data_IF_613164290651
#
_entry.id   IF_613164290651
#
_cell.length_a   1.000
_cell.length_b   1.000
_cell.length_c   1.000
_cell.angle_alpha   90.00
_cell.angle_beta   90.00
_cell.angle_gamma   90.00
#
_symmetry.space_group_name_H-M   'P 1'
#
loop_
_entity.id
_entity.type
_entity.pdbx_description
1 polymer ?
#
# COMPACT_ATOMS: atom_id res chain seq x y z
N UNK A 1 2.51 11.42 13.52
CA UNK A 1 2.35 10.12 13.38
C UNK A 1 2.01 9.46 14.86
N UNK A 2 2.00 9.31 15.66
CA UNK A 2 1.68 9.31 17.34
C UNK A 2 0.30 9.39 17.28
N UNK A 3 -0.29 10.49 17.26
CA UNK A 3 -1.51 10.78 17.50
C UNK A 3 -2.75 10.23 16.95
N UNK A 4 -2.01 10.14 15.45
CA UNK A 4 -2.94 8.80 14.23
C UNK A 4 -2.98 7.80 14.90
N UNK A 5 -2.26 6.56 15.56
CA UNK A 5 -2.14 5.75 15.94
C UNK A 5 -3.08 5.61 17.06
N UNK A 6 -2.34 6.24 17.96
CA UNK A 6 -3.18 6.10 19.15
C UNK A 6 -5.12 6.54 18.64
N UNK A 7 -5.34 7.21 18.05
CA UNK A 7 -6.92 7.42 17.64
C UNK A 7 -7.40 6.70 16.66
N UNK A 8 -6.63 5.95 15.58
CA UNK A 8 -6.69 4.68 15.37
C UNK A 8 -7.13 3.51 15.63
N UNK A 9 -6.09 3.31 16.54
CA UNK A 9 -6.10 2.04 17.65
C UNK A 9 -8.03 2.47 18.62
N UNK A 10 -8.15 4.05 18.72
CA UNK A 10 -8.86 4.19 19.95
C UNK A 10 -10.71 4.19 18.90
N UNK A 11 -10.18 4.20 18.28
CA UNK A 11 -11.65 4.01 16.73
C UNK A 11 -11.76 2.59 16.34
N UNK A 12 -10.95 1.55 16.12
CA UNK A 12 -11.13 0.60 15.67
C UNK A 12 -12.06 -0.83 16.43
N UNK A 13 -11.95 -0.52 18.09
CA UNK A 13 -13.76 -1.09 18.03
C UNK A 13 -14.87 -1.16 18.34
N UNK A 14 -14.76 0.53 18.09
CA UNK A 14 -15.90 1.16 18.01
C UNK A 14 -16.86 0.85 16.85
N UNK A 15 -15.83 0.95 15.81
CA UNK A 15 -16.70 0.88 14.15
C UNK A 15 -16.39 -1.05 13.67
N UNK A 16 -15.47 -1.48 14.37
CA UNK A 16 -15.32 -3.23 14.15
C UNK A 16 -15.07 -2.90 12.91
N UNK A 17 -15.67 -3.96 11.91
CA UNK A 17 -15.82 -4.62 10.73
C UNK A 17 -15.31 -3.46 9.92
N UNK A 18 -16.02 -2.34 9.90
CA UNK A 18 -16.59 -1.08 9.70
C UNK A 18 -15.47 0.02 8.90
N UNK A 19 -14.46 -0.15 10.18
CA UNK A 19 -13.29 0.69 9.97
C UNK A 19 -12.18 0.37 9.14
N UNK A 20 -12.04 -0.93 8.87
CA UNK A 20 -11.16 -1.23 7.78
C UNK A 20 -11.60 -1.17 6.23
N UNK A 21 -13.10 -1.06 6.07
CA UNK A 21 -13.63 -0.92 4.97
C UNK A 21 -13.56 1.06 4.76
N UNK A 22 -14.12 1.76 5.43
CA UNK A 22 -14.10 3.28 5.67
C UNK A 22 -12.14 3.57 5.06
N UNK A 23 -11.11 3.03 6.04
CA UNK A 23 -9.84 3.27 6.08
C UNK A 23 -9.52 3.35 4.48
N UNK A 24 -9.59 1.98 4.16
CA UNK A 24 -9.32 1.42 3.02
C UNK A 24 -9.55 2.51 1.76
N UNK A 25 -11.18 3.08 1.41
CA UNK A 25 -11.99 3.97 1.25
C UNK A 25 -11.32 5.14 0.86
N UNK A 26 -10.73 5.68 1.91
CA UNK A 26 -10.33 6.97 2.30
C UNK A 26 -9.30 6.76 1.63
N UNK A 27 -8.18 6.00 2.02
CA UNK A 27 -6.53 5.50 1.51
C UNK A 27 -6.99 5.70 0.18
N UNK A 28 -8.14 5.03 -1.17
CA UNK A 28 -7.86 4.92 -2.22
C UNK A 28 -8.17 6.35 -2.44
N UNK A 29 -9.20 7.18 -1.72
CA UNK A 29 -9.41 8.68 -2.22
C UNK A 29 -8.02 9.35 -2.25
N UNK A 30 -7.32 9.25 -1.36
CA UNK A 30 -6.36 10.00 -1.20
C UNK A 30 -5.09 9.79 -1.66
N UNK A 31 -5.06 8.28 -2.18
CA UNK A 31 -4.36 8.21 -3.55
C UNK A 31 -4.65 8.79 -4.68
N UNK A 32 -5.79 8.39 -5.13
CA UNK A 32 -6.16 9.04 -6.46
C UNK A 32 -6.33 10.45 -6.57
N UNK A 33 -6.48 11.37 -5.73
CA UNK A 33 -6.38 13.23 -5.62
C UNK A 33 -4.52 12.98 -5.89
N UNK A 34 -3.76 11.92 -4.82
CA UNK A 34 -2.22 12.76 -4.83
C UNK A 34 -1.84 12.25 -6.11
N UNK A 35 -2.32 11.67 -6.78
CA UNK A 35 -1.94 11.14 -8.40
C UNK A 35 -2.59 11.83 -9.81
N UNK A 36 -3.76 13.08 -9.55
CA UNK A 36 -4.18 13.76 -10.38
C UNK A 36 -3.05 14.35 -11.28
N UNK A 37 -1.96 14.32 -10.98
CA UNK A 37 -1.34 15.10 -12.01
C UNK A 37 0.01 14.26 -12.46
N UNK A 38 -0.36 12.60 -11.87
CA UNK A 38 1.46 11.65 -12.10
C UNK A 38 0.75 11.57 -13.70
N UNK A 39 2.31 10.86 -14.15
CA UNK A 39 2.62 10.62 -15.08
C UNK A 39 1.61 8.96 -15.76
N UNK A 40 0.81 9.27 -16.46
CA UNK A 40 -0.06 8.09 -16.71
C UNK A 40 1.40 6.97 -17.72
N UNK A 41 1.13 5.25 -17.10
CA UNK A 41 1.67 4.49 -17.88
C UNK A 41 1.30 3.08 -17.77
N UNK A 42 1.10 2.15 -18.61
CA UNK A 42 1.10 0.73 -18.77
C UNK A 42 1.97 -0.24 -17.96
N UNK A 43 3.19 -0.03 -17.91
CA UNK A 43 4.00 -0.21 -17.19
C UNK A 43 4.05 0.03 -15.84
N UNK A 44 3.86 -1.57 -15.10
CA UNK A 44 3.78 -1.95 -13.64
C UNK A 44 4.82 -1.28 -12.85
N UNK A 45 5.99 -1.66 -13.01
CA UNK A 45 7.76 -0.78 -12.47
C UNK A 45 7.38 0.64 -12.44
N UNK A 46 7.27 1.04 -13.95
CA UNK A 46 7.18 2.45 -13.58
C UNK A 46 6.04 3.18 -13.20
N UNK A 47 4.81 2.42 -13.30
CA UNK A 47 3.89 3.52 -12.11
C UNK A 47 3.90 3.15 -10.54
N UNK A 48 4.67 1.96 -10.27
CA UNK A 48 5.24 1.87 -8.88
C UNK A 48 6.33 2.75 -8.34
N UNK A 49 7.27 3.14 -9.06
CA UNK A 49 7.93 4.09 -9.18
C UNK A 49 7.68 5.75 -9.38
N UNK A 50 6.50 6.02 -9.86
CA UNK A 50 5.63 7.03 -9.75
C UNK A 50 5.45 7.51 -8.68
N UNK A 51 4.51 6.29 -8.02
CA UNK A 51 3.94 6.10 -6.57
C UNK A 51 5.20 7.03 -5.85
N UNK A 52 6.15 6.36 -5.68
CA UNK A 52 7.28 6.60 -4.86
C UNK A 52 7.68 8.27 -5.02
N UNK A 53 7.51 8.63 -6.29
CA UNK A 53 7.88 9.77 -6.79
C UNK A 53 6.71 11.15 -5.76
N UNK A 54 5.48 10.44 -6.13
CA UNK A 54 4.62 11.24 -5.33
C UNK A 54 4.44 11.01 -4.16
N UNK A 55 4.88 10.11 -3.34
CA UNK A 55 4.86 9.86 -1.51
C UNK A 55 6.27 11.03 -1.05
N UNK A 56 7.55 10.89 -1.99
CA UNK A 56 8.94 11.87 -2.05
C UNK A 56 7.82 13.30 -1.89
N UNK A 57 7.28 13.83 -2.58
CA UNK A 57 7.16 14.80 -3.01
C UNK A 57 6.18 15.24 -1.89
N UNK A 58 5.33 14.52 -1.21
CA UNK A 58 4.53 14.73 -0.43
C UNK A 58 4.40 14.54 1.43
N UNK A 59 6.30 14.36 1.07
CA UNK A 59 7.22 13.93 2.83
C UNK A 59 6.47 13.02 3.68
N UNK A 60 5.76 11.93 2.68
CA UNK A 60 5.38 10.47 3.35
C UNK A 60 6.56 9.69 3.04
N UNK A 61 6.54 8.94 3.89
CA UNK A 61 8.07 8.33 4.62
C UNK A 61 8.02 7.05 4.18
N UNK A 62 7.32 6.08 3.28
CA UNK A 62 7.43 4.59 2.96
C UNK A 62 8.26 4.27 2.11
N UNK A 63 9.27 3.53 2.87
CA UNK A 63 10.60 3.07 1.61
C UNK A 63 9.71 1.79 1.68
N UNK A 64 9.86 1.21 0.55
CA UNK A 64 9.62 0.12 -0.34
C UNK A 64 10.30 0.14 -1.64
N UNK A 65 10.64 -1.55 -2.00
CA UNK A 65 11.30 -1.79 -3.07
C UNK A 65 10.85 -3.05 -3.89
N UNK A 66 10.69 -3.31 -5.10
CA UNK A 66 10.27 -4.47 -5.92
C UNK A 66 10.96 -5.57 -5.44
N UNK A 67 10.43 -6.85 -4.78
CA UNK A 67 10.99 -7.94 -4.80
C UNK A 67 10.75 -9.32 -5.44
N UNK A 68 12.26 -10.13 -5.82
CA UNK A 68 11.97 -11.44 -6.54
C UNK A 68 12.21 -12.40 -5.47
N UNK A 69 11.25 -13.39 -5.08
CA UNK A 69 11.38 -14.67 -4.57
C UNK A 69 12.69 -15.09 -5.21
N UNK A 70 13.36 -16.42 -4.54
CA UNK A 70 13.81 -16.85 -4.89
C UNK A 70 13.38 -18.38 -5.94
N UNK A 71 13.92 -18.49 -7.11
CA UNK A 71 13.36 -18.87 -8.15
C UNK A 71 12.35 -18.77 -9.03
N UNK A 72 12.17 -17.29 -8.67
CA UNK A 72 10.95 -16.70 -9.81
C UNK A 72 12.08 -16.20 -11.03
N UNK A 73 11.79 -15.88 -11.70
CA UNK A 73 12.87 -15.28 -13.15
C UNK A 73 12.40 -13.80 -13.31
N UNK A 74 11.41 -13.28 -13.25
CA UNK A 74 10.58 -11.95 -13.39
C UNK A 74 10.27 -11.26 -12.07
N UNK A 75 10.15 -10.08 -11.88
CA UNK A 75 9.96 -9.51 -11.08
C UNK A 75 8.14 -8.93 -11.21
N UNK A 76 7.41 -8.73 -12.27
CA UNK A 76 6.32 -9.05 -12.32
C UNK A 76 5.89 -10.47 -13.23
N UNK A 77 4.62 -10.98 -12.67
CA UNK A 77 3.68 -11.97 -12.70
C UNK A 77 3.04 -11.70 -13.05
N UNK A 78 2.05 -13.08 -13.59
CA UNK A 78 1.03 -13.08 -14.41
C UNK A 78 0.14 -14.58 -13.27
N UNK A 79 -1.11 -13.74 -12.97
CA UNK A 79 -1.55 -14.94 -11.88
C UNK A 79 -2.81 -15.72 -13.00
N UNK A 80 -3.31 -16.74 -12.28
CA UNK A 80 -4.37 -17.85 -12.77
C UNK A 80 -5.63 -16.89 -13.67
N UNK A 81 -5.79 -15.79 -13.19
CA UNK A 81 -7.07 -14.60 -13.65
C UNK A 81 -6.37 -13.68 -14.43
N UNK A 82 -5.00 -13.96 -15.30
CA UNK A 82 -4.82 -13.01 -16.05
C UNK A 82 -4.19 -11.50 -15.34
N UNK A 83 -4.22 -11.26 -14.58
CA UNK A 83 -3.82 -10.32 -13.60
C UNK A 83 -2.84 -10.03 -13.69
N UNK A 84 -1.61 -9.13 -13.32
CA UNK A 84 -0.31 -8.77 -12.89
C UNK A 84 -0.51 -8.54 -11.75
N UNK A 85 1.12 -9.40 -10.82
CA UNK A 85 1.35 -9.34 -10.12
C UNK A 85 2.98 -9.09 -9.35
N UNK A 86 3.09 -7.72 -8.74
CA UNK A 86 4.95 -7.60 -7.87
C UNK A 86 4.55 -7.51 -6.76
N UNK A 87 5.84 -8.02 -6.09
CA UNK A 87 5.90 -8.33 -4.72
C UNK A 87 6.46 -7.13 -4.60
N UNK A 88 6.18 -6.36 -3.21
CA UNK A 88 6.89 -5.45 -2.84
C UNK A 88 6.98 -5.46 -1.28
N UNK A 89 8.55 -5.23 -0.66
CA UNK A 89 8.97 -5.50 0.39
C UNK A 89 8.95 -3.76 1.31
N UNK A 90 8.32 -3.37 1.85
CA UNK A 90 8.40 -2.26 2.83
C UNK A 90 9.63 -2.57 3.67
N UNK A 91 10.38 -1.86 3.78
CA UNK A 91 11.32 -1.42 5.34
C UNK A 91 10.98 -0.70 6.12
N UNK A 92 11.66 0.29 5.29
CA UNK A 92 10.78 1.83 6.13
C UNK A 92 9.29 2.15 6.14
N UNK A 93 9.29 1.96 6.53
CA UNK A 93 7.23 1.80 7.35
C UNK A 93 6.82 2.84 8.23
N UNK A 94 6.94 4.07 8.21
CA UNK A 94 6.22 5.07 9.25
C UNK A 94 4.83 4.23 9.88
N UNK A 95 4.35 4.05 9.59
CA UNK A 95 2.66 3.20 9.97
C UNK A 95 3.11 2.18 10.70
N UNK A 96 4.33 1.34 10.43
CA UNK A 96 4.55 0.14 11.20
C UNK A 96 5.29 0.22 12.27
N UNK A 97 6.32 1.33 12.37
CA UNK A 97 7.44 2.01 13.53
C UNK A 97 5.94 2.48 14.64
N UNK A 98 4.92 3.38 13.72
CA UNK A 98 4.00 3.95 14.68
C UNK A 98 3.69 3.07 15.93
N UNK A 99 3.14 1.97 15.53
CA UNK A 99 2.13 0.66 15.76
C UNK A 99 2.94 0.05 16.84
N UNK A 100 4.24 -0.57 16.43
CA UNK A 100 5.01 -1.21 17.12
C UNK A 100 5.95 -0.39 18.12
N UNK A 101 5.92 1.05 18.23
CA UNK A 101 5.93 1.68 19.59
C UNK A 101 5.18 2.08 20.69
N UNK A 102 3.74 1.92 20.24
CA UNK A 102 2.44 2.45 20.94
C UNK A 102 2.40 0.49 20.89
N UNK A 103 2.81 -0.64 20.94
CA UNK A 103 2.31 -1.57 21.27
C UNK A 103 0.83 -2.13 21.00
N UNK A 104 0.57 -1.43 19.57
CA UNK A 104 -0.56 -1.77 18.93
C UNK A 104 -0.42 -2.37 17.79
N UNK A 105 -1.41 -3.66 17.42
CA UNK A 105 -1.31 -4.36 16.19
C UNK A 105 -1.08 -3.93 15.00
N UNK A 106 -0.30 -4.52 13.80
CA UNK A 106 -0.22 -4.59 12.62
C UNK A 106 -1.45 -5.18 11.47
N UNK A 107 -1.60 -4.74 10.66
CA UNK A 107 -2.70 -4.85 9.77
C UNK A 107 -4.55 -4.29 10.11
N UNK A 108 -4.22 -3.55 11.46
CA UNK A 108 -5.10 -2.26 11.48
C UNK A 108 -5.65 -1.20 10.38
N UNK A 109 -6.40 -0.14 10.66
CA UNK A 109 -7.18 1.13 9.94
C UNK A 109 -5.69 1.48 9.40
N UNK A 110 -5.01 1.84 9.87
CA UNK A 110 -4.34 2.39 9.02
C UNK A 110 -2.99 1.65 8.03
N UNK A 111 -2.95 0.42 8.62
CA UNK A 111 -2.25 -0.33 6.77
C UNK A 111 -3.27 -0.47 5.77
N UNK A 112 -4.72 -0.66 6.31
CA UNK A 112 -5.88 -0.84 5.04
C UNK A 112 -5.85 0.89 4.20
N UNK A 113 -5.52 1.88 5.24
CA UNK A 113 -5.57 3.02 4.45
C UNK A 113 -4.55 2.87 3.71
N UNK A 114 -2.83 2.78 3.69
CA UNK A 114 -2.13 2.21 2.62
C UNK A 114 -2.50 1.49 2.03
N UNK A 115 -2.83 0.79 2.10
CA UNK A 115 -3.19 -0.20 1.24
C UNK A 115 -4.31 0.47 -0.16
N UNK A 116 -5.20 1.49 0.78
CA UNK A 116 -6.34 1.94 0.00
C UNK A 116 -5.40 3.34 -0.94
N UNK A 117 -4.71 3.85 -0.25
CA UNK A 117 -3.82 4.43 -1.23
C UNK A 117 -3.00 3.88 -2.20
N UNK A 118 -2.21 2.93 -2.17
CA UNK A 118 -1.30 2.48 -3.62
C UNK A 118 -2.73 2.00 -4.48
N UNK A 119 -4.05 1.55 -4.03
CA UNK A 119 -4.53 0.90 -4.82
C UNK A 119 -4.98 2.41 -5.90
N UNK A 120 -5.58 3.25 -5.00
CA UNK A 120 -6.44 4.40 -5.63
C UNK A 120 -5.28 5.21 -6.41
N UNK A 121 -4.11 5.26 -6.24
CA UNK A 121 -2.36 5.47 -6.67
C UNK A 121 -2.55 5.43 -8.15
N UNK A 122 -2.21 3.75 -8.09
CA UNK A 122 -2.39 2.82 -9.63
C UNK A 122 -3.56 2.89 -10.54
N UNK A 123 -4.39 3.15 -9.95
CA UNK A 123 -5.46 3.09 -10.72
C UNK A 123 -5.87 4.31 -11.46
N UNK A 124 -5.09 5.35 -11.01
CA UNK A 124 -5.34 7.17 -11.60
C UNK A 124 -4.18 6.88 -12.66
N UNK A 125 -2.69 6.41 -12.08
CA UNK A 125 -1.89 6.02 -13.24
C UNK A 125 -2.08 5.18 -14.04
N UNK A 126 -2.57 4.05 -14.05
CA UNK A 126 -2.35 2.92 -14.83
C UNK A 126 -3.86 2.88 -15.57
N UNK A 127 -5.10 3.47 -15.09
CA UNK A 127 -6.48 3.47 -15.51
C UNK A 127 -6.81 1.96 -15.36
N UNK A 128 -6.55 1.45 -14.52
CA UNK A 128 -7.07 -0.23 -14.04
C UNK A 128 -7.05 -0.56 -12.61
N UNK A 129 -7.86 -1.73 -12.68
CA UNK A 129 -8.02 -1.62 -10.95
C UNK A 129 -6.57 -2.49 -10.32
N UNK A 130 -6.79 -1.51 -8.98
CA UNK A 130 -5.44 -2.43 -7.99
C UNK A 130 -5.54 -2.72 -6.72
N UNK A 131 -5.24 -3.47 -6.28
CA UNK A 131 -5.09 -4.15 -4.95
C UNK A 131 -3.77 -4.35 -4.09
N UNK A 132 -3.39 -4.00 -3.08
CA UNK A 132 -2.45 -4.40 -2.21
C UNK A 132 -2.96 -4.41 -0.66
N UNK A 133 -2.09 -6.31 -0.91
CA UNK A 133 -2.72 -7.18 -0.23
C UNK A 133 -1.05 -7.64 0.76
N UNK A 134 -1.15 -7.69 2.03
CA UNK A 134 -0.69 -8.34 2.88
C UNK A 134 -0.22 -9.56 2.64
N UNK A 135 1.22 -10.23 2.09
CA UNK A 135 1.53 -11.51 2.82
C UNK A 135 2.32 -12.07 3.91
N UNK A 136 3.20 -10.88 4.39
CA UNK A 136 4.27 -11.22 5.64
C UNK A 136 4.53 -9.93 6.29
N UNK A 137 3.57 -9.95 7.69
CA UNK A 137 3.88 -8.57 8.43
C UNK A 137 5.26 -9.34 9.73
N UNK A 138 6.10 -8.67 9.19
CA UNK A 138 7.38 -9.05 10.59
C UNK A 138 7.66 -7.41 11.06
N UNK A 139 8.15 -7.91 12.33
CA UNK A 139 8.96 -6.42 12.84
C UNK A 139 9.87 -5.34 11.89
N UNK A 140 10.69 -6.06 11.15
CA UNK A 140 11.72 -4.99 10.04
C UNK A 140 10.74 -4.86 8.80
N UNK A 141 9.90 -5.76 8.57
CA UNK A 141 9.78 -5.28 6.87
C UNK A 141 8.75 -6.02 7.22
N UNK A 142 7.36 -5.59 6.06
CA UNK A 142 6.17 -6.36 5.28
C UNK A 142 6.51 -7.02 4.01
N UNK A 143 6.34 -7.69 3.60
CA UNK A 143 5.74 -8.63 2.36
C UNK A 143 4.35 -8.18 1.95
N UNK A 144 4.30 -7.68 0.77
CA UNK A 144 3.03 -6.79 -0.07
C UNK A 144 2.90 -7.88 -1.24
N UNK A 145 1.92 -7.97 -1.60
CA UNK A 145 1.54 -8.47 -3.51
C UNK A 145 0.51 -7.14 -3.77
N UNK A 146 1.25 -6.39 -4.74
CA UNK A 146 0.42 -5.82 -5.78
C UNK A 146 -0.02 -6.44 -6.91
N UNK A 147 -1.38 -6.41 -6.94
CA UNK A 147 -1.88 -7.04 -8.39
C UNK A 147 -2.89 -5.69 -9.11
N UNK A 148 -2.80 -5.87 -10.19
CA UNK A 148 -3.34 -4.87 -11.14
C UNK A 148 -3.92 -5.69 -12.10
N UNK A 149 -5.41 -5.41 -12.70
CA UNK A 149 -6.28 -6.23 -13.20
C UNK A 149 -5.62 -5.92 -14.92
N UNK A 150 -5.66 -7.28 -15.76
CA UNK A 150 -4.70 -6.87 -17.03
C UNK A 150 -5.38 -5.50 -17.95
#
# INVERSE_FOLDING_TARGET
MNFMAALSAGIEPILGRGATSMTTAAGRNLGRKFSEQAKRTDDLLTAVEEVRHILAANHCLWGFEPFKPKGQEQLVTTNDKGQRQLQLVFRDCMIRQALLRFGHPQQGSLCNMMYGFFAGALETIMGKKATLEIRHAGENACLKVLTVEA
#
